data_IF_045627700605
#
_entry.id   IF_045627700605
#
_cell.length_a   1.000
_cell.length_b   1.000
_cell.length_c   1.000
_cell.angle_alpha   90.00
_cell.angle_beta   90.00
_cell.angle_gamma   90.00
#
_symmetry.space_group_name_H-M   'P 1'
#
loop_
_entity.id
_entity.type
_entity.pdbx_description
1 polymer ?
#
# COMPACT_ATOMS: atom_id res chain seq x y z
N UNK A 1 29.12 34.98 -2.85
CA UNK A 1 28.59 34.98 -1.86
C UNK A 1 27.19 35.38 -1.37
N UNK A 2 25.90 34.49 -2.47
CA UNK A 2 25.04 34.81 -1.45
C UNK A 2 24.11 33.37 -1.03
N UNK A 3 23.85 33.57 0.45
CA UNK A 3 23.49 32.57 1.37
C UNK A 3 21.87 32.51 2.00
N UNK A 4 21.32 31.58 2.03
CA UNK A 4 20.09 31.51 2.49
C UNK A 4 18.97 31.79 2.02
N UNK A 5 18.14 30.17 1.66
CA UNK A 5 17.21 30.15 3.15
C UNK A 5 16.09 29.12 2.83
N UNK A 6 15.82 28.53 1.80
CA UNK A 6 14.58 28.06 1.57
C UNK A 6 14.66 26.36 1.05
N UNK A 7 15.74 25.80 1.50
CA UNK A 7 15.45 23.66 0.43
C UNK A 7 15.95 22.88 1.86
N UNK A 8 15.72 22.99 3.21
CA UNK A 8 16.50 21.61 4.21
C UNK A 8 15.15 21.17 4.84
N UNK A 9 14.06 21.64 4.55
CA UNK A 9 12.73 20.92 5.39
C UNK A 9 12.06 20.68 4.87
N UNK A 10 12.15 19.48 3.56
CA UNK A 10 11.10 18.80 3.20
C UNK A 10 11.85 17.39 2.80
N UNK A 11 11.40 16.76 4.16
CA UNK A 11 11.24 14.92 3.74
C UNK A 11 11.45 15.01 5.56
N UNK A 12 11.22 15.70 6.75
CA UNK A 12 10.92 15.04 7.44
C UNK A 12 9.53 14.41 8.30
N UNK A 13 10.47 12.79 7.81
CA UNK A 13 9.46 11.75 8.43
C UNK A 13 8.97 11.83 9.78
N UNK A 14 7.75 12.51 10.26
CA UNK A 14 7.17 12.62 11.54
C UNK A 14 7.79 12.27 12.42
N UNK A 15 7.77 13.42 12.70
CA UNK A 15 8.48 13.80 13.87
C UNK A 15 7.22 13.49 15.41
N UNK A 16 7.63 12.04 15.47
CA UNK A 16 7.69 11.66 17.21
C UNK A 16 8.17 10.53 17.71
N UNK A 17 8.92 11.24 18.06
CA UNK A 17 9.95 10.51 19.48
C UNK A 17 10.99 10.81 20.63
N UNK A 18 10.58 11.56 21.44
CA UNK A 18 11.83 11.58 22.62
C UNK A 18 12.90 11.04 22.45
N UNK A 19 14.16 11.15 22.43
CA UNK A 19 15.53 10.73 22.52
C UNK A 19 15.87 9.73 23.55
N UNK A 20 16.26 8.45 23.40
CA UNK A 20 17.43 7.38 24.30
C UNK A 20 17.83 6.93 23.58
N UNK A 21 19.60 7.28 23.48
CA UNK A 21 20.14 6.57 22.47
C UNK A 21 21.12 5.45 23.45
N UNK A 22 21.26 4.56 22.55
CA UNK A 22 21.98 2.90 23.20
C UNK A 22 20.98 1.69 23.28
N UNK A 23 20.21 1.39 21.61
CA UNK A 23 19.67 0.10 21.70
C UNK A 23 20.97 -0.91 20.80
N UNK A 24 21.60 -1.88 21.04
CA UNK A 24 22.10 -2.77 20.73
C UNK A 24 20.88 -3.95 20.42
N UNK A 25 20.89 -4.41 18.75
CA UNK A 25 20.13 -5.51 18.48
C UNK A 25 20.92 -6.51 18.70
N UNK A 26 20.14 -7.57 20.06
CA UNK A 26 20.47 -8.98 20.02
C UNK A 26 19.85 -9.69 18.87
N UNK A 27 21.24 -10.73 18.68
CA UNK A 27 20.12 -11.93 17.56
C UNK A 27 19.80 -12.70 17.97
N UNK A 28 18.32 -13.10 17.88
CA UNK A 28 18.02 -14.49 18.06
C UNK A 28 16.22 -14.23 17.57
N UNK A 29 17.10 -14.92 16.28
CA UNK A 29 15.17 -15.74 15.19
C UNK A 29 16.28 -17.45 15.06
N UNK A 30 15.74 -17.82 16.60
CA UNK A 30 15.12 -19.59 16.25
C UNK A 30 13.88 -19.60 16.25
N UNK A 31 13.30 -20.61 15.42
CA UNK A 31 11.35 -21.49 15.64
C UNK A 31 10.85 -20.68 16.08
N UNK A 32 9.55 -19.99 15.67
CA UNK A 32 8.66 -20.44 15.80
C UNK A 32 7.56 -20.09 14.29
N UNK A 33 7.28 -21.35 13.68
CA UNK A 33 7.14 -21.63 12.26
C UNK A 33 5.27 -22.30 12.30
N UNK A 34 4.94 -21.01 12.00
CA UNK A 34 3.55 -21.06 11.38
C UNK A 34 3.66 -19.22 10.98
N UNK A 35 4.38 -19.52 9.14
CA UNK A 35 5.03 -18.66 8.97
C UNK A 35 3.87 -17.90 7.77
N UNK A 36 2.41 -17.29 8.57
CA UNK A 36 1.50 -16.19 7.40
C UNK A 36 2.59 -14.96 6.87
N UNK A 37 2.12 -14.45 5.92
CA UNK A 37 2.75 -13.71 5.31
C UNK A 37 1.56 -12.18 4.88
N UNK A 38 1.95 -10.87 5.25
CA UNK A 38 1.72 -9.82 4.51
C UNK A 38 2.20 -9.83 3.21
N UNK A 39 2.15 -9.49 2.54
CA UNK A 39 2.87 -9.08 1.28
C UNK A 39 1.95 -7.81 0.54
N UNK A 40 3.28 -7.08 1.10
CA UNK A 40 3.37 -5.66 0.66
C UNK A 40 4.14 -5.23 -0.97
N UNK A 41 3.20 -4.70 -1.66
CA UNK A 41 4.10 -5.03 -2.98
C UNK A 41 3.56 -3.55 -3.87
N UNK A 42 4.84 -3.06 -4.55
CA UNK A 42 5.06 -1.95 -5.38
C UNK A 42 5.17 -2.59 -6.50
N UNK A 43 4.71 -2.27 -7.56
CA UNK A 43 5.15 -2.18 -8.97
C UNK A 43 6.40 -1.42 -9.71
N UNK A 44 7.50 -1.76 -9.76
CA UNK A 44 9.06 -1.39 -9.85
C UNK A 44 9.02 -1.42 -11.83
N UNK A 45 7.96 -0.98 -12.86
CA UNK A 45 8.18 -1.89 -14.15
C UNK A 45 7.81 -0.83 -14.87
N UNK A 46 7.27 0.83 -14.91
CA UNK A 46 7.50 2.03 -15.67
C UNK A 46 7.36 3.23 -14.80
N UNK A 47 7.13 4.35 -15.40
CA UNK A 47 6.98 5.48 -15.36
C UNK A 47 5.72 5.74 -13.91
N UNK A 48 4.65 4.95 -14.00
CA UNK A 48 3.42 5.41 -12.82
C UNK A 48 3.97 4.98 -11.84
N UNK A 49 4.86 3.78 -11.26
CA UNK A 49 4.80 3.18 -9.73
C UNK A 49 5.95 3.66 -8.90
N UNK A 50 6.78 4.70 -9.38
CA UNK A 50 7.62 5.15 -8.42
C UNK A 50 7.47 5.42 -7.49
N UNK A 51 5.83 6.11 -7.23
CA UNK A 51 5.27 6.74 -5.12
C UNK A 51 5.23 5.32 -4.63
N UNK A 52 4.44 4.13 -5.30
CA UNK A 52 4.07 2.80 -4.47
C UNK A 52 5.44 2.30 -4.19
N UNK A 53 6.57 2.61 -5.07
CA UNK A 53 7.79 1.55 -4.64
C UNK A 53 8.34 2.24 -3.23
N UNK A 54 8.93 3.64 -3.82
CA UNK A 54 9.20 4.69 -2.35
C UNK A 54 8.34 4.84 -1.09
N UNK A 55 6.73 4.33 -0.97
CA UNK A 55 5.79 4.05 -0.70
C UNK A 55 6.17 2.71 0.39
N UNK A 56 5.96 1.71 -0.59
CA UNK A 56 6.42 0.34 0.07
C UNK A 56 8.21 0.49 0.76
N UNK A 57 8.97 1.05 -0.07
CA UNK A 57 10.10 0.98 1.15
C UNK A 57 9.41 1.98 2.20
N UNK A 58 9.18 3.17 2.59
CA UNK A 58 8.60 4.03 3.77
C UNK A 58 8.06 2.89 4.92
N UNK A 59 6.95 2.08 4.46
CA UNK A 59 6.20 1.37 4.96
C UNK A 59 7.14 0.02 5.92
N UNK A 60 8.08 0.07 5.22
CA UNK A 60 8.87 -1.02 5.77
C UNK A 60 10.16 -0.44 6.60
N UNK A 61 10.33 0.67 6.62
CA UNK A 61 10.93 2.05 7.60
C UNK A 61 10.43 2.03 8.78
N UNK A 62 8.83 2.38 8.64
CA UNK A 62 8.56 2.58 9.37
C UNK A 62 7.95 1.59 10.78
N UNK A 63 7.73 0.16 9.71
CA UNK A 63 7.36 -0.68 10.31
C UNK A 63 8.87 -1.43 11.48
N UNK A 64 10.06 -1.16 10.83
CA UNK A 64 11.48 -1.45 11.37
C UNK A 64 10.88 -0.38 13.09
N UNK A 65 10.53 1.28 12.78
CA UNK A 65 11.07 1.91 13.43
C UNK A 65 10.12 1.92 14.90
N UNK A 66 9.36 1.33 14.31
CA UNK A 66 7.61 1.10 15.04
C UNK A 66 8.25 0.47 16.60
N UNK A 67 9.21 -0.73 16.07
CA UNK A 67 9.52 -1.91 16.72
C UNK A 67 10.66 -1.51 17.83
N UNK A 68 11.64 -0.58 17.25
CA UNK A 68 12.47 0.00 17.72
C UNK A 68 11.90 1.14 19.00
N UNK A 69 11.18 2.01 18.16
CA UNK A 69 10.96 3.50 19.70
C UNK A 69 10.21 3.02 20.34
N UNK A 70 9.16 2.43 20.23
CA UNK A 70 7.87 2.05 21.06
C UNK A 70 8.05 0.85 21.90
N UNK A 71 7.18 0.56 22.63
CA UNK A 71 6.97 -0.43 23.59
C UNK A 71 6.33 -2.14 22.48
N UNK A 72 5.89 -1.78 21.77
CA UNK A 72 5.34 -2.76 20.44
C UNK A 72 6.94 -3.35 20.13
N UNK A 73 7.21 -4.59 19.77
CA UNK A 73 8.12 -5.45 19.24
C UNK A 73 7.39 -6.50 18.35
N UNK A 74 8.52 -7.25 17.79
CA UNK A 74 8.34 -8.30 16.82
C UNK A 74 7.49 -9.73 17.48
N UNK A 75 7.62 -9.58 18.85
CA UNK A 75 6.55 -11.29 19.25
C UNK A 75 5.28 -10.59 19.25
N UNK A 76 4.69 -9.34 19.29
CA UNK A 76 3.50 -8.94 19.39
C UNK A 76 2.15 -9.06 17.58
N UNK A 77 3.59 -9.24 17.22
CA UNK A 77 2.93 -9.48 15.55
C UNK A 77 3.11 -10.93 15.34
N UNK A 78 1.94 -11.68 15.37
CA UNK A 78 1.89 -13.17 15.76
C UNK A 78 2.08 -13.50 14.06
N UNK A 79 2.04 -12.73 12.62
CA UNK A 79 2.86 -12.96 11.40
C UNK A 79 3.55 -11.96 11.13
N UNK A 80 4.20 -12.75 9.85
CA UNK A 80 5.53 -12.33 9.09
C UNK A 80 4.95 -11.46 8.37
N UNK A 81 5.43 -9.93 8.19
CA UNK A 81 5.25 -8.91 6.92
C UNK A 81 6.28 -9.43 5.89
N UNK A 82 5.97 -8.83 4.87
CA UNK A 82 7.26 -8.82 3.77
C UNK A 82 6.49 -8.28 2.59
N UNK A 83 8.32 -7.62 2.71
CA UNK A 83 8.20 -6.45 1.42
C UNK A 83 8.54 -7.04 0.19
N UNK A 84 7.52 -7.08 -1.29
CA UNK A 84 8.00 -7.44 -2.85
C UNK A 84 7.81 -6.18 -3.92
N UNK A 85 8.78 -6.12 -4.32
CA UNK A 85 8.93 -5.19 -5.77
C UNK A 85 8.55 -6.31 -6.73
N UNK A 86 7.57 -6.06 -7.48
CA UNK A 86 7.10 -6.49 -8.86
C UNK A 86 8.03 -5.87 -10.20
N UNK A 87 8.38 -6.52 -10.64
CA UNK A 87 9.22 -6.10 -12.10
C UNK A 87 8.15 -6.71 -13.16
N UNK A 88 8.10 -5.86 -13.93
CA UNK A 88 7.58 -6.18 -15.44
C UNK A 88 5.84 -6.00 -15.59
N UNK A 89 5.08 -5.63 -14.45
CA UNK A 89 4.15 -5.44 -14.24
C UNK A 89 3.33 -5.02 -15.73
N UNK A 90 3.50 -3.58 -15.96
CA UNK A 90 3.32 -2.84 -17.09
C UNK A 90 3.64 -3.58 -18.27
N UNK A 91 4.28 -4.41 -18.17
CA UNK A 91 3.73 -5.39 -19.95
C UNK A 91 3.23 -6.60 -19.51
N UNK A 92 2.43 -6.95 -18.56
CA UNK A 92 1.54 -7.79 -18.30
C UNK A 92 1.74 -8.46 -17.09
N UNK A 93 1.92 -8.10 -15.44
CA UNK A 93 2.07 -8.44 -14.07
C UNK A 93 3.01 -9.64 -14.19
N UNK A 94 3.77 -9.53 -15.26
CA UNK A 94 4.84 -10.79 -15.48
C UNK A 94 5.45 -11.27 -14.02
N UNK A 95 6.02 -10.73 -13.25
CA UNK A 95 7.15 -10.81 -12.23
C UNK A 95 6.05 -11.32 -10.86
N UNK A 96 5.02 -10.84 -10.73
CA UNK A 96 3.94 -10.96 -10.02
C UNK A 96 3.17 -12.75 -10.00
N UNK A 97 2.76 -12.74 -11.86
CA UNK A 97 2.32 -14.13 -12.03
C UNK A 97 3.50 -14.87 -11.79
N UNK A 98 4.89 -14.45 -12.05
CA UNK A 98 5.60 -15.70 -12.16
C UNK A 98 6.19 -16.50 -10.43
N UNK A 99 5.94 -15.09 -9.84
CA UNK A 99 6.00 -15.06 -7.77
C UNK A 99 5.00 -16.56 -7.47
N UNK A 100 3.81 -16.06 -8.08
CA UNK A 100 2.44 -16.55 -7.67
C UNK A 100 2.62 -18.10 -8.36
N UNK A 101 2.75 -18.47 -9.05
CA UNK A 101 3.27 -19.87 -9.64
C UNK A 101 4.15 -20.51 -9.86
N UNK A 102 5.69 -20.06 -9.16
CA UNK A 102 6.63 -20.64 -8.31
C UNK A 102 6.27 -20.73 -6.82
N UNK A 103 5.56 -19.98 -5.99
CA UNK A 103 4.50 -20.28 -5.12
C UNK A 103 3.74 -21.28 -4.51
N UNK A 104 2.94 -22.06 -5.91
CA UNK A 104 1.93 -22.51 -5.73
C UNK A 104 2.71 -23.82 -6.12
N UNK A 105 4.03 -24.14 -6.98
CA UNK A 105 4.46 -25.27 -6.86
C UNK A 105 4.82 -26.40 -5.99
N UNK A 106 4.41 -27.96 -6.00
CA UNK A 106 5.12 -28.41 -4.98
C UNK A 106 6.15 -28.81 -4.28
N UNK A 107 7.15 -28.00 -5.29
CA UNK A 107 8.38 -27.73 -4.65
C UNK A 107 9.08 -26.82 -4.30
N UNK A 108 7.85 -25.94 -4.15
CA UNK A 108 8.06 -24.64 -3.29
C UNK A 108 8.31 -25.22 -1.63
N UNK A 109 9.63 -25.78 -1.00
CA UNK A 109 9.34 -26.98 -0.02
C UNK A 109 9.55 -25.36 1.67
N UNK A 110 10.57 -24.67 1.00
CA UNK A 110 11.05 -22.85 2.04
C UNK A 110 9.78 -22.34 2.65
N UNK A 111 9.86 -22.70 4.62
CA UNK A 111 8.40 -22.11 4.71
C UNK A 111 9.23 -20.25 4.28
N UNK A 112 7.90 -19.72 3.67
CA UNK A 112 7.79 -18.61 3.22
C UNK A 112 8.92 -18.68 1.73
N UNK A 113 8.39 -19.87 1.29
CA UNK A 113 7.90 -19.78 -0.65
C UNK A 113 6.77 -20.10 -0.89
N UNK A 114 5.99 -21.09 -0.38
CA UNK A 114 4.62 -21.47 -0.56
C UNK A 114 3.43 -20.65 -0.50
N UNK A 115 2.50 -20.55 -1.53
CA UNK A 115 1.31 -19.99 -1.70
C UNK A 115 0.96 -19.60 -0.34
N UNK A 116 0.04 -20.70 0.14
CA UNK A 116 -0.56 -21.28 1.16
C UNK A 116 -0.25 -20.27 2.31
N UNK A 117 0.90 -20.26 2.45
CA UNK A 117 1.75 -19.28 4.01
C UNK A 117 1.23 -17.36 3.72
N UNK A 118 1.10 -17.47 2.62
CA UNK A 118 -0.15 -15.92 2.30
C UNK A 118 -1.34 -15.82 2.85
N UNK A 119 -1.74 -14.65 3.64
CA UNK A 119 -2.91 -14.77 4.26
C UNK A 119 -3.33 -13.50 3.16
N UNK A 120 -2.64 -12.09 3.76
CA UNK A 120 -2.89 -11.07 2.80
C UNK A 120 -2.36 -10.60 1.76
N UNK A 121 -2.61 -10.02 1.01
CA UNK A 121 -1.76 -8.96 -0.04
C UNK A 121 -2.41 -7.55 -0.04
N UNK A 122 -1.23 -6.65 0.31
CA UNK A 122 -1.45 -5.33 -0.25
C UNK A 122 -0.62 -4.68 -1.14
N UNK A 123 -1.42 -3.96 -2.13
CA UNK A 123 -1.45 -3.21 -2.85
C UNK A 123 -1.38 -1.63 -3.13
N UNK A 124 0.50 -1.70 -3.56
CA UNK A 124 -0.16 0.25 -2.95
C UNK A 124 0.88 0.37 -4.59
N UNK A 125 0.09 0.63 -5.41
CA UNK A 125 0.25 1.65 -6.63
C UNK A 125 -0.74 2.65 -6.76
N UNK A 126 0.34 3.32 -7.67
CA UNK A 126 0.05 5.20 -7.78
C UNK A 126 -0.58 5.98 -6.66
N UNK A 127 0.17 5.93 -5.65
CA UNK A 127 0.18 6.87 -4.16
C UNK A 127 -0.10 8.75 -4.34
N UNK A 128 0.63 8.96 -5.49
CA UNK A 128 0.71 10.32 -5.26
C UNK A 128 0.44 11.52 -6.65
N UNK A 129 -0.89 10.63 -7.16
CA UNK A 129 -0.96 11.43 -8.28
C UNK A 129 -1.52 12.88 -8.10
N UNK A 130 -1.39 13.65 -9.22
CA UNK A 130 -1.62 15.60 -9.11
C UNK A 130 -2.66 15.60 -8.11
N UNK A 131 -4.04 15.29 -9.04
CA UNK A 131 -5.37 15.44 -9.27
C UNK A 131 -5.97 14.24 -8.03
N UNK A 132 -5.27 13.81 -6.94
CA UNK A 132 -5.40 12.41 -6.38
C UNK A 132 -6.97 12.37 -5.65
N UNK A 133 -7.62 11.10 -5.83
CA UNK A 133 -8.31 10.37 -5.03
C UNK A 133 -7.80 9.87 -4.10
N UNK A 134 -8.47 9.65 -2.90
CA UNK A 134 -7.99 8.61 -2.24
C UNK A 134 -9.33 7.53 -2.25
N UNK A 135 -8.55 6.42 -3.12
CA UNK A 135 -9.27 5.18 -3.64
C UNK A 135 -8.87 4.15 -3.21
N UNK A 136 -9.90 3.07 -2.03
CA UNK A 136 -9.84 2.24 -1.48
C UNK A 136 -9.85 1.02 -2.94
N UNK A 137 -9.16 0.07 -2.55
CA UNK A 137 -8.91 -1.17 -3.58
C UNK A 137 -10.15 -2.13 -2.70
N UNK A 138 -11.25 -2.20 -3.30
CA UNK A 138 -12.69 -2.90 -2.62
C UNK A 138 -12.63 -4.52 -3.64
N UNK A 139 -14.13 -5.14 -3.21
CA UNK A 139 -14.52 -6.32 -3.99
C UNK A 139 -15.63 -5.95 -5.02
N UNK A 140 -15.82 -4.80 -5.74
CA UNK A 140 -17.09 -4.62 -6.40
C UNK A 140 -16.59 -4.94 -7.58
N UNK A 141 -15.23 -4.85 -8.13
CA UNK A 141 -15.24 -6.01 -9.30
C UNK A 141 -14.02 -6.55 -9.18
N UNK A 142 -14.21 -7.91 -8.30
CA UNK A 142 -12.79 -9.00 -8.62
C UNK A 142 -12.60 -9.73 -10.07
N UNK A 143 -11.36 -9.76 -10.42
CA UNK A 143 -11.00 -10.72 -11.29
C UNK A 143 -11.93 -11.75 -11.70
N UNK A 144 -12.13 -12.54 -12.98
CA UNK A 144 -12.88 -13.88 -12.95
C UNK A 144 -12.25 -14.40 -12.48
N UNK A 145 -12.86 -15.72 -11.73
CA UNK A 145 -12.36 -17.16 -11.01
C UNK A 145 -11.71 -16.46 -9.64
N UNK A 146 -11.97 -15.69 -9.05
CA UNK A 146 -11.61 -15.10 -7.44
C UNK A 146 -12.51 -16.12 -6.84
N UNK A 147 -12.11 -17.14 -5.78
CA UNK A 147 -13.00 -17.58 -5.08
C UNK A 147 -13.64 -16.86 -3.99
N UNK A 148 -15.45 -17.21 -3.95
CA UNK A 148 -16.13 -16.42 -3.37
C UNK A 148 -15.79 -16.05 -1.90
N UNK A 149 -14.67 -17.48 -1.34
CA UNK A 149 -14.82 -17.78 0.40
C UNK A 149 -13.31 -16.25 0.20
N UNK A 150 -12.83 -15.54 -0.56
CA UNK A 150 -11.95 -14.72 -0.56
C UNK A 150 -12.50 -13.44 -0.55
N UNK A 151 -13.66 -12.88 -0.73
CA UNK A 151 -14.20 -11.75 -0.61
C UNK A 151 -14.81 -11.40 0.54
N UNK A 152 -14.81 -12.28 1.62
CA UNK A 152 -14.83 -11.08 3.39
C UNK A 152 -13.54 -11.13 4.00
N UNK A 153 -12.48 -11.74 3.34
CA UNK A 153 -11.33 -10.39 3.98
C UNK A 153 -11.11 -9.55 3.07
N UNK A 154 -11.15 -9.64 1.79
CA UNK A 154 -11.24 -8.19 0.93
C UNK A 154 -11.67 -7.32 1.58
N UNK A 155 -13.28 -7.26 1.82
CA UNK A 155 -14.55 -6.80 2.58
C UNK A 155 -13.30 -6.41 4.06
N UNK A 156 -12.97 -7.24 4.69
CA UNK A 156 -12.34 -6.60 5.95
C UNK A 156 -11.34 -5.85 6.06
N UNK A 157 -10.64 -5.93 4.73
CA UNK A 157 -9.46 -4.58 4.37
C UNK A 157 -10.12 -3.62 3.62
N UNK A 158 -10.93 -3.67 3.17
CA UNK A 158 -11.65 -2.48 2.73
C UNK A 158 -12.39 -1.57 3.51
N UNK A 159 -13.16 -2.05 4.65
CA UNK A 159 -13.62 -1.37 6.09
C UNK A 159 -12.84 -0.80 6.83
N UNK A 160 -11.70 -1.52 6.98
CA UNK A 160 -10.25 -1.25 7.95
C UNK A 160 -9.81 0.48 6.90
N UNK A 161 -9.75 0.39 5.73
CA UNK A 161 -9.14 1.46 4.90
C UNK A 161 -10.65 2.83 5.25
N UNK A 162 -11.72 2.20 5.12
CA UNK A 162 -13.06 3.22 5.24
C UNK A 162 -12.79 3.48 6.69
N UNK A 163 -12.77 3.00 7.62
CA UNK A 163 -12.95 3.34 8.93
C UNK A 163 -11.28 4.28 9.02
N UNK A 164 -10.53 4.29 8.79
CA UNK A 164 -9.33 5.06 8.74
C UNK A 164 -9.42 6.55 7.89
N UNK A 165 -10.17 6.22 6.83
CA UNK A 165 -10.22 7.66 6.17
C UNK A 165 -11.10 8.23 7.06
N UNK A 166 -12.48 7.94 7.31
CA UNK A 166 -12.99 8.45 8.06
C UNK A 166 -12.69 8.96 9.71
N UNK A 167 -11.77 8.47 10.05
CA UNK A 167 -11.91 8.88 11.34
C UNK A 167 -10.71 9.87 10.86
N UNK A 168 -9.96 10.03 9.88
CA UNK A 168 -9.36 11.34 9.74
C UNK A 168 -10.18 12.17 9.00
N UNK A 169 -11.13 12.24 8.59
CA UNK A 169 -11.99 13.12 7.90
C UNK A 169 -11.19 13.75 6.55
N UNK A 170 -11.25 12.62 6.16
CA UNK A 170 -10.67 12.71 4.45
C UNK A 170 -11.48 12.17 3.91
N UNK A 171 -11.98 12.19 2.33
CA UNK A 171 -12.94 11.72 1.31
C UNK A 171 -12.34 10.54 1.06
N UNK A 172 -12.83 9.83 0.57
CA UNK A 172 -12.50 8.47 0.15
C UNK A 172 -13.53 7.68 -1.09
N UNK A 173 -13.36 7.01 -1.75
CA UNK A 173 -13.70 6.85 -3.07
C UNK A 173 -13.41 5.00 -3.41
N UNK A 174 -14.69 4.40 -3.40
CA UNK A 174 -14.13 2.64 -3.73
C UNK A 174 -13.80 2.89 -5.43
N UNK A 175 -12.36 1.89 -5.27
CA UNK A 175 -11.93 1.55 -6.55
C UNK A 175 -11.66 0.35 -7.32
N UNK A 176 -12.74 -0.05 -7.76
CA UNK A 176 -12.43 -1.37 -8.14
C UNK A 176 -11.46 -2.12 -8.42
N UNK A 177 -11.48 -3.38 -8.04
CA UNK A 177 -10.13 -4.18 -8.39
C UNK A 177 -9.78 -5.29 -9.26
N UNK A 178 -10.85 -4.70 -10.12
CA UNK A 178 -10.75 -5.38 -11.70
C UNK A 178 -9.78 -4.83 -12.68
N UNK A 179 -8.73 -4.38 -12.49
CA UNK A 179 -7.93 -3.22 -13.24
C UNK A 179 -6.18 -4.09 -13.24
N UNK A 180 -5.99 -4.64 -14.34
CA UNK A 180 -5.20 -5.66 -13.99
C UNK A 180 -3.55 -4.99 -12.98
N UNK A 181 -3.50 -5.35 -12.03
CA UNK A 181 -2.19 -4.87 -11.08
C UNK A 181 -1.87 -6.02 -10.11
N UNK A 182 -0.42 -6.17 -9.75
CA UNK A 182 -0.14 -7.09 -9.34
C UNK A 182 -0.74 -8.22 -7.94
N UNK A 183 -2.13 -6.99 -7.53
CA UNK A 183 -2.92 -8.19 -6.76
C UNK A 183 -3.47 -9.45 -7.32
N UNK A 184 -3.98 -9.04 -8.69
CA UNK A 184 -4.75 -10.27 -9.38
C UNK A 184 -4.28 -11.91 -9.45
N UNK A 185 -2.90 -12.20 -9.70
CA UNK A 185 -2.73 -13.11 -9.39
C UNK A 185 -2.57 -13.70 -7.86
N UNK A 186 -2.88 -12.76 -7.19
CA UNK A 186 -3.23 -13.40 -5.51
C UNK A 186 -4.69 -13.56 -5.70
N UNK A 187 -5.37 -12.99 -5.83
CA UNK A 187 -6.82 -13.16 -5.66
C UNK A 187 -7.31 -14.28 -6.23
N UNK A 188 -6.88 -14.51 -7.47
CA UNK A 188 -6.76 -15.75 -8.19
C UNK A 188 -6.68 -17.29 -7.75
N UNK A 189 -5.81 -17.02 -6.72
CA UNK A 189 -5.37 -18.44 -5.68
C UNK A 189 -6.00 -18.41 -4.57
N UNK A 190 -6.83 -16.87 -4.54
CA UNK A 190 -7.77 -17.01 -2.93
C UNK A 190 -7.12 -16.24 -1.76
N UNK A 191 -6.27 -15.78 -2.43
CA UNK A 191 -5.78 -14.69 -0.84
C UNK A 191 -5.98 -13.34 -1.16
N UNK A 192 -7.16 -13.26 -0.02
CA UNK A 192 -7.33 -11.79 0.47
C UNK A 192 -6.46 -10.96 -0.23
N UNK A 193 -7.03 -9.42 -0.66
CA UNK A 193 -6.29 -8.50 -1.27
C UNK A 193 -6.68 -7.47 -1.16
N UNK A 194 -5.80 -6.04 -1.05
CA UNK A 194 -6.63 -4.99 -0.92
C UNK A 194 -5.61 -3.83 -0.93
N UNK A 195 -5.37 -2.71 -1.02
CA UNK A 195 -4.91 -1.76 -0.62
C UNK A 195 -5.49 -0.03 -1.11
N UNK A 196 -5.05 0.86 -1.38
CA UNK A 196 -5.03 2.48 -1.56
C UNK A 196 -4.39 2.82 -2.70
N UNK A 197 -4.86 3.52 -3.26
CA UNK A 197 -4.27 4.54 -4.56
C UNK A 197 -4.70 5.69 -4.21
N UNK A 198 -4.12 6.54 -5.40
CA UNK A 198 -4.71 7.75 -5.59
C UNK A 198 -5.28 8.40 -7.32
N UNK A 199 -5.72 7.34 -8.17
CA UNK A 199 -6.31 7.51 -9.25
C UNK A 199 -5.31 7.61 -10.22
N UNK A 200 -5.59 7.06 -12.00
CA UNK A 200 -4.77 7.26 -12.62
C UNK A 200 -5.12 7.86 -13.81
N UNK A 201 -5.41 7.47 -15.01
CA UNK A 201 -6.23 8.10 -16.10
C UNK A 201 -7.58 8.51 -16.17
N UNK A 202 -7.63 8.10 -15.41
CA UNK A 202 -9.72 8.37 -14.87
C UNK A 202 -9.66 9.76 -14.43
N UNK A 203 -10.85 10.30 -14.81
CA UNK A 203 -11.26 11.76 -14.38
C UNK A 203 -12.03 12.17 -12.91
N UNK A 204 -11.67 12.71 -12.48
CA UNK A 204 -12.21 13.31 -11.02
C UNK A 204 -13.70 14.07 -11.55
N UNK A 205 -14.96 13.28 -11.15
CA UNK A 205 -15.70 14.17 -11.29
C UNK A 205 -16.21 15.39 -10.17
N UNK A 206 -17.19 15.87 -10.81
CA UNK A 206 -18.28 17.01 -10.23
C UNK A 206 -18.51 17.30 -8.86
N UNK A 207 -19.09 16.23 -8.53
CA UNK A 207 -19.26 15.67 -7.37
C UNK A 207 -18.08 14.95 -6.79
N UNK A 208 -17.02 14.47 -7.01
CA UNK A 208 -15.69 14.00 -5.97
C UNK A 208 -15.57 15.33 -5.94
N UNK A 209 -14.97 16.51 -7.07
CA UNK A 209 -14.39 17.43 -6.42
C UNK A 209 -14.85 18.39 -5.21
N UNK A 210 -16.50 18.23 -5.31
CA UNK A 210 -17.30 18.86 -4.41
C UNK A 210 -17.01 18.61 -3.03
N UNK A 211 -17.01 16.90 -3.05
CA UNK A 211 -17.03 16.13 -1.32
C UNK A 211 -15.47 16.87 -1.48
N UNK A 212 -14.20 16.52 -1.49
CA UNK A 212 -13.09 16.85 -1.64
C UNK A 212 -12.91 18.42 -1.10
N UNK A 213 -13.38 19.05 -1.90
CA UNK A 213 -13.79 20.84 -1.39
C UNK A 213 -14.32 21.25 0.03
N UNK A 214 -14.79 19.91 -0.02
CA UNK A 214 -16.07 20.40 1.21
C UNK A 214 -14.99 19.64 2.68
N UNK A 215 -13.89 18.77 2.33
CA UNK A 215 -13.40 17.75 3.30
C UNK A 215 -11.80 18.07 3.37
N UNK A 216 -11.13 18.64 2.56
CA UNK A 216 -9.66 19.48 2.44
C UNK A 216 -9.75 20.94 2.66
N UNK A 217 -8.20 21.03 2.70
CA UNK A 217 -7.60 22.08 3.25
C UNK A 217 -7.20 22.52 1.51
N UNK A 218 -7.71 24.13 1.81
CA UNK A 218 -7.76 25.01 0.48
C UNK A 218 -6.39 24.42 -0.86
N UNK A 219 -6.72 23.74 -1.74
CA UNK A 219 -5.51 23.46 -2.75
C UNK A 219 -5.55 21.72 -3.02
N UNK A 220 -5.58 20.93 -2.53
CA UNK A 220 -6.21 19.40 -2.37
C UNK A 220 -7.37 19.23 -2.61
N UNK A 221 -8.44 19.82 -3.52
CA UNK A 221 -9.48 19.32 -3.60
C UNK A 221 -9.79 18.80 -5.04
N UNK A 222 -8.38 19.31 -5.72
CA UNK A 222 -8.38 18.96 -7.29
C UNK A 222 -9.40 19.38 -8.55
N UNK A 223 -9.25 19.10 -9.33
CA UNK A 223 -10.33 19.94 -10.72
C UNK A 223 -11.19 18.67 -11.25
N UNK A 224 -12.54 19.46 -11.38
CA UNK A 224 -13.44 18.07 -11.73
C UNK A 224 -13.03 18.29 -13.04
N UNK A 225 -13.31 16.93 -13.95
CA UNK A 225 -13.67 17.02 -15.16
C UNK A 225 -11.78 16.65 -15.79
N UNK A 226 -10.73 16.24 -14.98
CA UNK A 226 -9.66 16.39 -15.50
C UNK A 226 -8.95 14.95 -14.62
N UNK A 227 -8.12 14.33 -15.28
CA UNK A 227 -7.91 13.22 -15.30
C UNK A 227 -7.23 13.08 -13.62
N UNK A 228 -6.71 11.93 -12.98
CA UNK A 228 -6.05 12.21 -11.23
C UNK A 228 -4.56 12.17 -11.72
N UNK A 229 -4.39 11.52 -12.96
CA UNK A 229 -2.71 12.13 -13.22
C UNK A 229 -3.15 11.81 -14.52
N UNK A 230 -2.35 13.15 -15.34
CA UNK A 230 -2.54 13.54 -16.58
C UNK A 230 -1.62 13.13 -17.30
N UNK A 231 -0.50 12.88 -16.61
CA UNK A 231 0.59 12.02 -17.26
C UNK A 231 0.80 11.12 -16.61
N UNK A 232 -0.49 10.02 -16.66
CA UNK A 232 -0.29 8.44 -16.62
C UNK A 232 0.21 7.65 -18.01
N UNK A 233 1.05 6.95 -18.03
CA UNK A 233 1.88 6.46 -19.01
C UNK A 233 2.51 7.40 -19.91
N UNK A 234 2.81 8.68 -19.76
CA UNK A 234 3.48 9.58 -20.06
C UNK A 234 5.04 10.12 -19.42
N UNK A 235 5.48 10.56 -21.26
CA UNK A 235 6.95 10.80 -20.08
C UNK A 235 7.08 12.53 -19.51
N UNK A 236 6.24 13.04 -19.03
CA UNK A 236 5.50 13.81 -18.32
C UNK A 236 5.73 13.49 -16.79
N UNK A 237 5.56 12.06 -16.54
CA UNK A 237 5.35 11.24 -15.14
C UNK A 237 6.51 11.15 -14.32
N UNK A 238 7.26 11.94 -13.55
CA UNK A 238 8.15 12.68 -12.94
C UNK A 238 8.36 13.04 -11.62
N UNK A 239 9.52 13.44 -11.10
CA UNK A 239 9.17 13.60 -9.39
C UNK A 239 8.17 15.08 -9.14
N UNK A 240 8.01 15.60 -10.19
CA UNK A 240 7.39 16.95 -10.09
C UNK A 240 5.55 16.68 -10.81
N UNK A 241 5.48 15.14 -11.18
CA UNK A 241 4.04 14.89 -11.24
C UNK A 241 3.51 14.65 -9.79
N UNK A 242 3.67 15.10 -8.42
CA UNK A 242 3.25 14.42 -7.94
C UNK A 242 2.62 15.16 -6.65
N UNK A 243 1.86 14.75 -6.15
CA UNK A 243 1.00 15.44 -4.48
C UNK A 243 1.38 14.68 -3.08
N UNK A 244 1.92 15.71 -2.95
CA UNK A 244 2.84 15.09 -1.06
C UNK A 244 1.97 14.98 -0.60
N UNK A 245 0.62 15.48 -0.24
CA UNK A 245 -0.16 15.93 0.69
C UNK A 245 -1.12 14.16 0.66
N UNK A 246 -1.90 14.23 -0.71
CA UNK A 246 -2.93 12.83 -1.25
C UNK A 246 -1.83 11.75 -0.54
N UNK A 247 -0.16 11.69 -1.22
CA UNK A 247 0.87 10.38 -1.10
C UNK A 247 1.16 10.42 0.62
N UNK A 248 0.97 11.46 1.71
CA UNK A 248 1.42 11.23 3.12
C UNK A 248 0.25 10.81 3.35
N UNK A 249 -0.76 11.00 2.90
CA UNK A 249 -2.77 10.55 3.67
C UNK A 249 -2.63 8.99 3.22
N UNK A 250 -2.53 8.34 2.38
CA UNK A 250 -2.37 7.15 1.62
C UNK A 250 -0.92 6.43 2.68
N UNK A 251 -0.30 6.91 2.35
CA UNK A 251 0.83 6.07 3.19
C UNK A 251 0.45 5.78 4.55
N UNK A 252 0.26 6.61 5.77
CA UNK A 252 -0.19 6.37 6.66
C UNK A 252 -1.66 5.38 7.19
N UNK A 253 -2.71 5.94 6.32
CA UNK A 253 -3.21 4.78 5.79
C UNK A 253 -2.74 3.08 5.67
N UNK A 254 -1.47 2.87 4.96
CA UNK A 254 -1.06 1.62 4.54
C UNK A 254 -0.56 1.27 5.73
N UNK A 255 0.17 1.91 6.80
CA UNK A 255 1.17 2.11 7.97
C UNK A 255 -0.15 1.45 8.76
N UNK A 256 -1.07 2.30 9.28
CA UNK A 256 -2.11 1.30 9.76
C UNK A 256 -2.64 0.00 10.08
N UNK A 257 -2.70 0.08 8.35
CA UNK A 257 -3.51 -1.39 8.38
C UNK A 257 -2.42 -2.53 8.10
N UNK A 258 -1.31 -1.87 7.99
CA UNK A 258 0.02 -3.34 8.03
C UNK A 258 -0.29 -3.55 9.92
N UNK A 259 -0.03 -2.26 10.92
CA UNK A 259 0.13 -2.29 12.20
C UNK A 259 -1.13 -2.68 12.61
N UNK A 260 -2.28 -2.54 12.58
CA UNK A 260 -3.18 -2.93 12.83
C UNK A 260 -3.92 -4.11 12.23
N UNK A 261 -3.78 -4.93 11.34
CA UNK A 261 -3.81 -6.57 11.13
C UNK A 261 -2.48 -7.03 11.42
N UNK A 262 -1.53 -6.66 11.88
CA UNK A 262 -0.36 -7.63 12.27
C UNK A 262 -0.45 -7.56 13.41
N UNK A 263 -1.01 -7.23 14.53
CA UNK A 263 -1.41 -7.67 15.63
C UNK A 263 -2.58 -8.49 15.87
N UNK A 264 -3.36 -8.48 15.20
CA UNK A 264 -4.71 -9.07 14.94
C UNK A 264 -4.28 -11.09 14.70
N UNK A 265 -5.12 -11.92 15.47
CA UNK A 265 -5.04 -13.26 16.14
C UNK A 265 -5.58 -14.06 15.26
N UNK A 266 -6.61 -13.37 14.28
CA UNK A 266 -7.40 -14.48 13.68
C UNK A 266 -7.56 -13.78 11.95
N UNK A 267 -6.52 -13.65 11.49
CA UNK A 267 -6.29 -13.56 10.62
C UNK A 267 -7.00 -14.41 9.21
N UNK A 268 -7.03 -15.65 9.32
CA UNK A 268 -7.13 -16.83 9.17
C UNK A 268 -8.86 -16.85 9.38
N UNK A 269 -9.62 -16.18 10.01
CA UNK A 269 -10.68 -16.24 10.23
C UNK A 269 -11.53 -15.07 8.92
#
# INVERSE_FOLDING_TARGET
MYNDGIASDRFQAVQYVRSHPNATIPGYFSSYNLGIKFVNAASNASANAGSGTVGNLVLALNLARLFVTTSLNYAQFPYRVRFCWWGAEEVGLLGSIYHVEQASLPSATTESGRLQDYLVYFNYDMLASPNSNFGILDSLSVPPGTPNKTLPGTDRITNLFQQWFNEQKLPWTKSGIGGGRDFVPFLTEGIASGGVNTGAGGFKSATERDQYTALLETGNSGLANVAYDSCYHQQCDRINNVNPFAYEKVVKAADYAIEYMGRLRDLEK
#
